data_IF_775811088003
#
_entry.id   IF_775811088003
#
_cell.length_a   1.000
_cell.length_b   1.000
_cell.length_c   1.000
_cell.angle_alpha   90.00
_cell.angle_beta   90.00
_cell.angle_gamma   90.00
#
_symmetry.space_group_name_H-M   'P 1'
#
loop_
_entity.id
_entity.type
_entity.pdbx_description
1 polymer ?
#
# COMPACT_ATOMS: atom_id res chain seq x y z
N UNK A 1 -37.28 11.58 59.20
CA UNK A 1 -37.42 10.45 57.99
C UNK A 1 -35.86 11.76 57.01
N UNK A 2 -35.09 10.47 56.78
CA UNK A 2 -33.86 11.03 56.27
C UNK A 2 -33.57 10.86 55.36
N UNK A 3 -33.47 12.11 54.05
CA UNK A 3 -33.46 11.51 52.40
C UNK A 3 -32.22 11.11 52.10
N UNK A 4 -32.18 9.99 51.54
CA UNK A 4 -31.04 9.22 50.88
C UNK A 4 -30.59 9.75 49.45
N UNK A 5 -30.04 10.84 49.65
CA UNK A 5 -29.22 11.06 48.02
C UNK A 5 -28.55 10.15 47.14
N UNK A 6 -29.27 9.81 46.21
CA UNK A 6 -28.41 8.83 45.38
C UNK A 6 -27.33 9.72 44.45
N UNK A 7 -26.23 9.71 44.43
CA UNK A 7 -25.45 10.35 43.52
C UNK A 7 -25.00 9.35 42.36
N UNK A 8 -26.00 9.05 41.12
CA UNK A 8 -25.86 8.84 39.98
C UNK A 8 -24.25 9.38 39.10
N UNK A 9 -22.99 8.25 39.71
CA UNK A 9 -22.00 8.68 38.87
C UNK A 9 -22.42 8.22 37.18
N UNK A 10 -22.13 9.76 36.43
CA UNK A 10 -22.46 9.48 34.85
C UNK A 10 -20.98 8.46 34.23
N UNK A 11 -21.14 7.52 33.82
CA UNK A 11 -20.43 6.72 33.02
C UNK A 11 -20.03 7.35 31.93
N UNK A 12 -19.03 8.18 31.62
CA UNK A 12 -18.42 8.57 30.09
C UNK A 12 -18.28 7.08 29.31
N UNK A 13 -18.91 6.82 28.82
CA UNK A 13 -17.95 5.97 27.96
C UNK A 13 -17.67 6.47 26.36
N UNK A 14 -16.37 6.43 26.94
CA UNK A 14 -15.46 7.20 25.84
C UNK A 14 -15.31 6.17 24.73
N UNK A 15 -16.13 5.96 23.62
CA UNK A 15 -16.33 5.86 22.04
C UNK A 15 -14.61 6.08 21.29
N UNK A 16 -13.74 4.96 21.67
CA UNK A 16 -12.75 5.08 21.16
C UNK A 16 -12.97 4.52 19.38
N UNK A 17 -13.31 5.46 18.64
CA UNK A 17 -13.17 5.78 16.92
C UNK A 17 -11.87 4.86 17.09
N UNK A 18 -11.17 3.93 17.32
CA UNK A 18 -10.14 3.10 17.01
C UNK A 18 -10.53 2.70 15.28
N UNK A 19 -9.87 3.15 14.77
CA UNK A 19 -9.17 2.83 13.26
C UNK A 19 -8.94 1.25 13.58
N UNK A 20 -9.92 0.59 13.56
CA UNK A 20 -9.76 -0.84 13.64
C UNK A 20 -8.97 -0.99 12.12
N UNK A 21 -7.61 -1.53 12.02
CA UNK A 21 -6.63 -1.92 10.89
C UNK A 21 -7.03 -3.56 10.74
N UNK A 22 -7.83 -3.65 10.44
CA UNK A 22 -8.38 -5.34 10.06
C UNK A 22 -7.05 -5.81 9.28
N UNK A 23 -6.79 -6.47 10.33
CA UNK A 23 -5.26 -7.64 9.53
C UNK A 23 -5.67 -8.11 8.34
N UNK A 24 -4.96 -8.26 7.46
CA UNK A 24 -5.09 -8.94 6.49
C UNK A 24 -5.07 -10.41 6.42
N UNK A 25 -6.56 -10.67 5.95
CA UNK A 25 -6.86 -11.91 5.59
C UNK A 25 -6.34 -13.17 4.87
N UNK A 26 -5.62 -13.88 5.55
CA UNK A 26 -4.97 -15.35 4.18
C UNK A 26 -5.52 -15.67 3.84
N UNK A 27 -5.55 -15.72 2.52
CA UNK A 27 -5.98 -16.63 1.74
C UNK A 27 -5.30 -17.83 0.85
N UNK A 28 -5.78 -18.45 -0.40
CA UNK A 28 -4.72 -19.32 -1.46
C UNK A 28 -5.15 -18.90 -2.66
N UNK A 29 -4.41 -19.24 -3.66
CA UNK A 29 -4.36 -18.78 -5.02
C UNK A 29 -5.69 -19.29 -5.81
N UNK A 30 -6.64 -20.21 -5.13
CA UNK A 30 -7.87 -20.37 -5.72
C UNK A 30 -8.53 -19.65 -5.25
N UNK A 31 -9.02 -18.66 -4.29
CA UNK A 31 -9.88 -18.07 -3.09
C UNK A 31 -10.32 -16.55 -4.08
N UNK A 32 -11.38 -16.37 -4.42
CA UNK A 32 -12.38 -15.08 -4.59
C UNK A 32 -12.39 -14.27 -3.51
N UNK A 33 -13.62 -13.19 -4.29
CA UNK A 33 -14.29 -12.43 -3.37
C UNK A 33 -15.90 -12.70 -3.20
N UNK A 34 -16.24 -14.38 -3.63
CA UNK A 34 -17.69 -13.92 -3.79
C UNK A 34 -18.30 -13.78 -2.20
N UNK A 35 -17.85 -14.34 -1.15
CA UNK A 35 -18.49 -14.13 -0.16
C UNK A 35 -18.63 -12.84 0.87
N UNK A 36 -18.10 -11.90 -0.37
CA UNK A 36 -18.01 -10.20 0.05
C UNK A 36 -18.84 -9.87 -0.87
N UNK A 37 -19.69 -10.41 -1.91
CA UNK A 37 -20.20 -9.66 -2.92
C UNK A 37 -21.16 -8.71 -2.16
N UNK A 38 -22.01 -8.97 -0.90
CA UNK A 38 -22.93 -7.60 -1.05
C UNK A 38 -22.87 -6.53 -0.13
N UNK A 39 -20.86 -6.33 0.52
CA UNK A 39 -20.54 -5.81 1.32
C UNK A 39 -19.97 -4.45 -0.18
N UNK A 40 -20.87 -3.83 -1.26
CA UNK A 40 -20.60 -2.95 -1.84
C UNK A 40 -19.95 -1.55 -1.02
N UNK A 41 -18.38 -1.13 -1.71
CA UNK A 41 -18.02 0.01 -0.92
C UNK A 41 -16.63 -0.49 0.08
N UNK A 42 -16.96 -1.62 0.53
CA UNK A 42 -16.26 -1.79 1.70
C UNK A 42 -14.94 -2.59 1.05
N UNK A 43 -13.95 -2.26 1.77
CA UNK A 43 -12.55 -2.48 1.37
C UNK A 43 -12.18 -3.60 2.39
N UNK A 44 -11.20 -4.72 1.75
CA UNK A 44 -10.25 -5.77 2.63
C UNK A 44 -9.43 -6.13 2.11
N UNK A 45 -8.82 -6.47 3.03
CA UNK A 45 -7.38 -6.78 2.62
C UNK A 45 -6.67 -8.45 3.02
N UNK A 46 -5.92 -8.88 1.82
CA UNK A 46 -5.63 -10.19 1.71
C UNK A 46 -4.08 -10.51 1.68
N UNK A 47 -3.29 -11.72 1.86
CA UNK A 47 -2.16 -12.16 1.94
C UNK A 47 -2.46 -13.60 1.06
N UNK A 48 -1.82 -13.18 -0.05
CA UNK A 48 -1.17 -14.30 -1.06
C UNK A 48 0.00 -14.91 -0.55
N UNK A 49 -0.17 -16.04 -0.35
CA UNK A 49 1.07 -17.00 -0.23
C UNK A 49 2.23 -17.18 -1.24
N UNK A 50 3.32 -16.97 -0.82
CA UNK A 50 4.41 -17.37 -2.13
C UNK A 50 3.96 -18.82 -2.73
N UNK A 51 4.90 -19.06 -4.07
CA UNK A 51 4.85 -20.35 -4.63
C UNK A 51 3.40 -20.97 -5.15
N UNK A 52 2.36 -19.65 -5.65
CA UNK A 52 1.31 -19.64 -6.31
C UNK A 52 1.27 -20.46 -7.76
N UNK A 53 0.17 -20.64 -7.95
CA UNK A 53 -0.32 -21.55 -9.60
C UNK A 53 -1.42 -20.11 -9.77
N UNK A 54 -0.98 -19.94 -11.56
CA UNK A 54 -2.07 -18.72 -11.78
C UNK A 54 -3.38 -19.79 -12.69
N UNK A 55 -3.70 -20.49 -12.38
CA UNK A 55 -5.02 -21.55 -12.82
C UNK A 55 -6.12 -20.50 -12.70
N UNK A 56 -6.39 -20.02 -11.99
CA UNK A 56 -7.87 -19.80 -11.33
C UNK A 56 -8.07 -18.70 -12.25
N UNK A 57 -9.49 -19.27 -12.85
CA UNK A 57 -9.78 -17.83 -13.77
C UNK A 57 -10.00 -16.51 -13.56
N UNK A 58 -9.69 -15.10 -14.05
CA UNK A 58 -9.91 -13.93 -14.15
C UNK A 58 -10.52 -13.26 -15.15
N UNK A 59 -11.80 -12.76 -14.81
CA UNK A 59 -12.55 -11.83 -15.65
C UNK A 59 -12.56 -10.61 -15.97
N UNK A 60 -12.25 -9.79 -16.84
CA UNK A 60 -11.90 -8.34 -17.11
C UNK A 60 -10.20 -7.61 -16.52
N UNK A 61 -10.87 -6.26 -16.66
CA UNK A 61 -9.09 -5.93 -16.72
C UNK A 61 -9.70 -4.78 -15.67
N UNK A 62 -8.97 -4.18 -14.68
CA UNK A 62 -8.86 -3.07 -13.96
C UNK A 62 -10.14 -3.64 -12.75
N UNK A 63 -11.34 -3.68 -13.16
CA UNK A 63 -12.47 -3.88 -12.50
C UNK A 63 -12.50 -5.87 -13.35
N UNK A 64 -12.62 -6.35 -11.78
CA UNK A 64 -12.67 -8.05 -12.25
C UNK A 64 -14.32 -8.58 -11.21
N UNK A 65 -14.81 -9.40 -11.95
CA UNK A 65 -16.12 -9.90 -10.87
C UNK A 65 -15.53 -10.67 -9.95
N UNK A 66 -16.48 -10.62 -8.75
CA UNK A 66 -16.05 -10.98 -7.64
C UNK A 66 -16.06 -12.91 -7.64
N UNK A 67 -16.29 -13.48 -8.56
CA UNK A 67 -15.96 -14.88 -8.85
C UNK A 67 -14.40 -15.07 -8.99
N UNK A 68 -13.56 -14.14 -9.59
CA UNK A 68 -12.53 -14.73 -10.16
C UNK A 68 -11.05 -14.48 -9.05
N UNK A 69 -10.25 -15.42 -9.44
CA UNK A 69 -9.24 -15.53 -8.35
C UNK A 69 -8.19 -13.81 -7.89
N UNK A 70 -8.89 -14.01 -6.68
CA UNK A 70 -8.10 -12.57 -6.09
C UNK A 70 -6.46 -12.45 -6.56
N UNK A 71 -5.52 -13.49 -6.29
CA UNK A 71 -4.25 -13.73 -6.22
C UNK A 71 -3.49 -13.65 -7.64
N UNK A 72 -4.46 -14.54 -8.43
CA UNK A 72 -3.91 -13.99 -10.06
C UNK A 72 -4.47 -12.73 -10.74
N UNK A 73 -5.45 -12.06 -10.15
CA UNK A 73 -5.96 -10.98 -10.72
C UNK A 73 -4.87 -9.95 -10.41
N UNK A 74 -4.13 -10.47 -9.12
CA UNK A 74 -3.09 -9.18 -8.68
C UNK A 74 -1.75 -9.52 -9.06
N UNK A 75 -1.27 -10.79 -9.85
CA UNK A 75 -0.30 -10.55 -10.57
C UNK A 75 -0.63 -9.99 -11.86
N UNK A 76 -1.91 -9.86 -12.65
CA UNK A 76 -2.51 -9.55 -13.63
C UNK A 76 -2.23 -7.84 -13.32
N UNK A 77 -2.48 -7.08 -12.40
CA UNK A 77 -2.45 -6.00 -12.14
C UNK A 77 -1.45 -5.63 -11.60
N UNK A 78 -0.19 -6.39 -11.60
CA UNK A 78 0.76 -5.46 -11.46
C UNK A 78 1.33 -5.87 -10.10
N UNK A 79 0.77 -5.98 -8.81
CA UNK A 79 0.56 -5.68 -7.63
C UNK A 79 1.36 -6.59 -6.87
N UNK A 80 1.01 -8.10 -7.20
CA UNK A 80 2.41 -8.93 -6.96
C UNK A 80 2.90 -9.76 -7.83
N UNK A 81 3.86 -10.95 -7.68
CA UNK A 81 4.58 -11.97 -8.21
C UNK A 81 4.31 -13.22 -7.59
N UNK A 82 3.93 -14.31 -8.45
CA UNK A 82 3.56 -15.65 -7.80
C UNK A 82 4.72 -16.49 -7.09
N UNK A 83 6.02 -16.06 -7.29
CA UNK A 83 7.08 -16.35 -6.37
C UNK A 83 7.09 -15.93 -5.36
N UNK A 84 6.98 -14.80 -5.10
CA UNK A 84 6.92 -14.04 -3.66
C UNK A 84 5.28 -14.02 -2.62
N UNK A 85 4.62 -14.11 -3.82
CA UNK A 85 2.97 -13.34 -3.35
C UNK A 85 2.85 -11.95 -2.99
N UNK A 86 1.98 -11.72 -1.67
CA UNK A 86 2.19 -10.41 -0.60
C UNK A 86 0.59 -10.26 -0.75
N UNK A 87 0.60 -8.86 -0.17
CA UNK A 87 -0.36 -8.15 0.31
C UNK A 87 -1.07 -7.47 -0.64
N UNK A 88 -2.60 -7.62 -0.66
CA UNK A 88 -3.02 -7.15 -1.56
C UNK A 88 -4.19 -6.82 -1.14
N UNK A 89 -5.48 -5.22 -1.52
CA UNK A 89 -5.95 -5.03 -1.13
C UNK A 89 -7.14 -4.11 -2.04
N UNK A 90 -8.41 -5.00 -1.66
CA UNK A 90 -9.72 -5.22 -2.95
C UNK A 90 -11.01 -3.96 -1.99
N UNK A 91 -11.33 -3.34 -3.33
CA UNK A 91 -13.14 -2.70 -2.93
C UNK A 91 -13.94 -3.71 -3.90
N UNK A 92 -15.27 -3.88 -2.62
CA UNK A 92 -15.84 -3.98 -3.49
C UNK A 92 -17.17 -3.09 -4.08
N UNK A 93 -17.42 -3.32 -5.69
CA UNK A 93 -17.89 -2.21 -6.46
C UNK A 93 -19.10 -2.59 -7.37
N UNK A 94 -19.93 -2.34 -7.52
CA UNK A 94 -21.53 -2.41 -8.78
C UNK A 94 -20.57 -3.31 -9.72
N UNK A 95 -21.59 -4.21 -10.02
CA UNK A 95 -21.09 -5.34 -10.90
C UNK A 95 -21.26 -4.12 -12.70
N UNK A 96 -20.23 -4.47 -13.95
CA UNK A 96 -20.17 -3.98 -15.04
C UNK A 96 -21.24 -4.52 -15.98
N UNK A 97 -21.47 -3.81 -16.79
CA UNK A 97 -22.69 -4.72 -18.18
C UNK A 97 -21.72 -5.40 -19.05
N UNK A 98 -20.40 -5.34 -19.49
CA UNK A 98 -19.49 -5.97 -19.89
C UNK A 98 -18.25 -5.72 -19.46
N UNK A 99 -17.02 -7.10 -19.36
CA UNK A 99 -15.92 -6.95 -19.06
C UNK A 99 -14.89 -7.12 -20.09
N UNK A 100 -13.94 -6.29 -20.21
CA UNK A 100 -12.90 -6.92 -21.25
C UNK A 100 -11.60 -7.70 -20.44
N UNK A 101 -11.50 -8.65 -21.14
CA UNK A 101 -10.33 -9.69 -20.95
C UNK A 101 -9.13 -9.09 -21.43
N UNK A 102 -7.91 -8.99 -20.82
CA UNK A 102 -6.07 -8.49 -21.29
C UNK A 102 -5.58 -9.47 -21.24
N UNK A 103 -4.34 -9.61 -21.57
CA UNK A 103 -3.17 -9.89 -21.37
C UNK A 103 -1.90 -9.22 -20.23
N UNK A 104 -1.95 -9.01 -19.04
CA UNK A 104 -0.78 -8.17 -18.41
C UNK A 104 0.06 -9.24 -17.71
N UNK A 105 1.27 -8.91 -17.12
CA UNK A 105 2.16 -9.72 -16.19
C UNK A 105 2.25 -11.02 -15.93
N UNK A 106 2.31 -11.47 -17.65
CA UNK A 106 2.44 -13.46 -17.64
C UNK A 106 1.13 -13.45 -17.36
N UNK A 107 -0.37 -13.45 -17.13
CA UNK A 107 -1.71 -13.95 -16.85
C UNK A 107 -2.67 -13.15 -18.11
N UNK A 108 -3.24 -13.98 -18.76
CA UNK A 108 -4.30 -13.63 -19.51
C UNK A 108 -5.66 -13.88 -18.91
N UNK A 109 -6.63 -12.54 -18.84
CA UNK A 109 -8.05 -12.58 -18.77
C UNK A 109 -8.94 -12.30 -19.42
N UNK A 110 -10.45 -13.07 -19.12
CA UNK A 110 -11.63 -13.59 -19.83
C UNK A 110 -12.37 -12.45 -20.35
N UNK A 111 -12.80 -11.87 -21.40
CA UNK A 111 -13.94 -11.28 -21.18
C UNK A 111 -15.35 -11.91 -20.29
N UNK A 112 -16.21 -11.10 -20.50
CA UNK A 112 -17.57 -11.72 -19.93
C UNK A 112 -18.79 -10.58 -19.88
N UNK A 113 -20.03 -10.96 -19.92
CA UNK A 113 -21.23 -10.16 -20.14
C UNK A 113 -21.22 -9.45 -18.95
N UNK A 114 -22.58 -8.81 -18.56
CA UNK A 114 -22.69 -8.23 -17.42
C UNK A 114 -22.84 -9.33 -15.91
N UNK A 115 -22.26 -8.71 -14.79
CA UNK A 115 -22.27 -9.52 -13.73
C UNK A 115 -22.63 -8.41 -13.36
N UNK A 116 -23.09 -8.73 -11.47
CA UNK A 116 -23.80 -8.30 -10.52
C UNK A 116 -22.83 -7.18 -9.60
N UNK A 117 -21.57 -7.92 -9.27
CA UNK A 117 -20.42 -7.53 -8.57
C UNK A 117 -19.26 -7.47 -9.06
N UNK A 118 -18.71 -6.58 -8.74
CA UNK A 118 -16.72 -6.42 -9.13
C UNK A 118 -16.12 -6.58 -8.15
N UNK A 119 -14.86 -6.78 -8.04
CA UNK A 119 -13.77 -5.96 -6.74
C UNK A 119 -12.83 -5.40 -7.95
N UNK A 120 -12.04 -4.33 -7.22
CA UNK A 120 -11.31 -3.44 -8.05
C UNK A 120 -10.02 -3.22 -6.97
N UNK A 121 -8.64 -3.13 -7.59
CA UNK A 121 -7.41 -3.46 -6.19
C UNK A 121 -7.35 -1.88 -5.99
N UNK A 122 -7.29 -1.33 -4.41
CA UNK A 122 -7.23 -0.57 -3.98
C UNK A 122 -5.62 -0.37 -4.22
N UNK A 123 -5.24 0.38 -4.99
CA UNK A 123 -3.75 0.71 -4.71
C UNK A 123 -3.79 2.08 -3.07
N UNK A 124 -2.70 1.80 -2.77
CA UNK A 124 -2.70 3.04 -1.52
C UNK A 124 -2.77 4.39 -2.08
N UNK A 125 -3.29 5.25 -1.68
CA UNK A 125 -3.66 6.91 -2.14
C UNK A 125 -2.10 7.48 -2.18
N UNK A 126 -2.04 8.18 -3.54
CA UNK A 126 -0.92 8.48 -4.00
C UNK A 126 -0.69 10.13 -2.84
N UNK A 127 -0.26 10.03 -1.61
CA UNK A 127 0.50 10.92 -1.22
C UNK A 127 1.24 12.61 -1.56
N UNK A 128 0.16 13.44 -1.90
CA UNK A 128 1.33 14.74 -2.16
C UNK A 128 2.37 14.82 -1.48
N UNK A 129 3.95 15.01 -1.69
CA UNK A 129 4.44 15.04 -0.60
C UNK A 129 5.02 16.82 -1.12
N UNK A 130 5.45 17.16 -0.42
CA UNK A 130 6.78 18.83 -0.77
C UNK A 130 8.42 17.85 -0.99
N UNK A 131 8.96 18.93 -1.30
CA UNK A 131 10.68 19.04 -0.68
C UNK A 131 10.86 18.68 0.53
N UNK A 132 10.11 18.76 1.22
CA UNK A 132 10.37 18.53 2.52
C UNK A 132 10.05 17.91 3.69
N UNK A 133 9.41 16.89 2.92
CA UNK A 133 8.23 15.74 3.59
C UNK A 133 9.07 14.83 3.91
N UNK A 134 8.96 13.95 5.16
CA UNK A 134 9.39 12.69 5.38
C UNK A 134 8.28 12.12 5.83
N UNK A 135 8.31 10.30 6.27
CA UNK A 135 7.43 9.32 6.40
C UNK A 135 7.59 9.11 8.15
N UNK A 136 7.87 10.17 8.77
CA UNK A 136 8.38 9.80 10.13
C UNK A 136 6.96 9.45 10.45
N UNK A 137 6.03 9.98 10.89
CA UNK A 137 4.29 9.46 10.90
C UNK A 137 4.04 8.04 11.00
N UNK A 138 4.60 7.39 9.91
CA UNK A 138 4.71 6.27 9.66
C UNK A 138 5.65 5.13 10.66
N UNK A 139 6.39 5.34 11.51
CA UNK A 139 7.23 5.03 12.24
C UNK A 139 7.04 3.78 13.12
N UNK A 140 7.60 2.47 13.12
CA UNK A 140 7.24 1.36 13.53
C UNK A 140 6.21 0.68 12.87
N UNK A 141 5.44 1.16 11.54
CA UNK A 141 4.31 0.39 10.60
C UNK A 141 5.38 -0.23 9.65
N UNK A 142 6.36 -1.16 10.04
CA UNK A 142 7.06 -2.16 9.27
C UNK A 142 6.29 -2.70 8.54
N UNK A 143 6.42 -3.12 7.26
CA UNK A 143 5.80 -3.50 5.61
C UNK A 143 4.92 -2.69 4.88
N UNK A 144 4.66 -1.67 5.50
CA UNK A 144 3.36 -0.55 5.14
C UNK A 144 4.24 0.15 3.42
N UNK A 145 3.36 0.00 2.92
CA UNK A 145 3.47 0.42 1.10
C UNK A 145 2.93 1.91 1.29
N UNK A 146 3.61 3.08 0.59
CA UNK A 146 3.56 4.19 0.64
C UNK A 146 3.55 4.71 -0.72
N UNK A 147 2.83 5.81 -1.52
CA UNK A 147 3.08 6.17 -2.74
C UNK A 147 2.81 7.70 -2.71
N UNK A 148 4.10 8.51 -2.45
CA UNK A 148 3.94 9.92 -2.78
C UNK A 148 4.39 10.29 -4.16
N UNK A 149 3.23 11.66 -4.64
CA UNK A 149 3.95 12.68 -5.72
C UNK A 149 4.61 13.35 -5.00
N UNK A 150 5.93 13.41 -5.95
CA UNK A 150 6.86 15.12 -5.62
C UNK A 150 6.82 15.71 -6.88
N UNK A 151 6.70 17.02 -6.50
CA UNK A 151 6.10 18.20 -7.65
C UNK A 151 7.45 18.43 -8.64
N UNK A 152 7.45 18.53 -9.74
CA UNK A 152 8.38 19.17 -10.57
C UNK A 152 9.26 20.44 -10.10
N UNK A 153 10.30 20.61 -10.59
CA UNK A 153 10.85 22.29 -10.49
C UNK A 153 11.62 22.19 -9.28
N UNK A 154 12.13 21.05 -8.71
CA UNK A 154 12.29 21.06 -6.84
C UNK A 154 13.72 21.30 -6.64
N UNK A 155 14.19 21.66 -5.59
CA UNK A 155 15.38 21.22 -4.99
C UNK A 155 15.60 20.65 -3.73
N UNK A 156 16.66 20.78 -3.27
CA UNK A 156 17.08 19.55 -2.04
C UNK A 156 16.57 20.60 -0.93
N UNK A 157 15.02 20.12 -0.06
CA UNK A 157 14.90 19.95 0.81
C UNK A 157 14.34 19.81 2.12
N UNK A 158 14.91 18.66 2.18
CA UNK A 158 15.38 18.36 3.67
C UNK A 158 16.41 17.22 3.32
N UNK A 159 17.33 16.65 4.47
CA UNK A 159 18.16 16.31 4.59
C UNK A 159 18.01 14.50 4.62
N UNK A 160 18.46 13.92 3.82
CA UNK A 160 18.68 12.29 3.40
C UNK A 160 19.83 11.94 4.47
N UNK A 161 19.59 10.73 5.29
CA UNK A 161 20.88 9.66 5.40
C UNK A 161 20.47 8.26 5.11
N UNK A 162 21.89 7.85 4.43
CA UNK A 162 21.85 6.36 3.86
C UNK A 162 21.36 6.28 2.34
N UNK A 163 21.90 5.16 2.15
CA UNK A 163 21.90 4.94 0.80
C UNK A 163 21.10 3.78 0.42
N UNK A 164 20.33 3.64 -0.43
CA UNK A 164 19.62 2.70 -0.46
C UNK A 164 18.26 1.90 0.50
N UNK A 165 19.23 1.91 1.92
CA UNK A 165 18.17 2.06 2.72
C UNK A 165 18.46 3.20 3.45
N UNK A 166 17.15 4.29 4.28
CA UNK A 166 17.41 5.53 4.47
C UNK A 166 16.27 5.63 5.82
N UNK A 167 17.16 6.50 6.57
CA UNK A 167 16.40 6.69 8.02
C UNK A 167 14.66 7.01 7.48
N UNK A 168 13.81 7.32 8.46
CA UNK A 168 12.73 7.18 8.48
C UNK A 168 12.30 8.62 8.28
N UNK A 169 13.28 9.44 8.88
CA UNK A 169 13.08 10.59 9.07
C UNK A 169 13.46 11.61 7.74
N UNK A 170 14.55 10.50 7.06
CA UNK A 170 14.95 11.57 5.46
C UNK A 170 13.93 11.96 4.48
N UNK A 171 14.03 13.00 4.20
CA UNK A 171 13.09 13.66 3.12
C UNK A 171 13.18 12.47 1.90
N UNK A 172 11.97 11.82 1.72
CA UNK A 172 11.32 11.22 0.51
C UNK A 172 11.57 11.50 -0.81
N UNK A 173 10.97 12.84 -0.78
CA UNK A 173 11.40 13.33 -2.45
C UNK A 173 12.72 13.64 -3.10
N UNK A 174 13.75 14.19 -1.68
CA UNK A 174 15.47 14.05 -2.16
C UNK A 174 16.10 12.72 -2.08
N UNK A 175 15.49 11.91 -1.41
CA UNK A 175 16.20 10.56 -1.20
C UNK A 175 15.94 9.55 -2.39
N UNK A 176 14.30 9.77 -3.32
CA UNK A 176 14.19 9.42 -4.43
C UNK A 176 14.91 9.33 -5.66
N UNK A 177 15.45 10.59 -5.87
CA UNK A 177 16.27 11.85 -6.52
C UNK A 177 17.85 11.14 -6.44
N UNK A 178 18.29 10.61 -5.00
CA UNK A 178 19.53 9.94 -4.40
C UNK A 178 19.39 8.90 -5.30
N UNK A 179 18.14 8.22 -4.96
CA UNK A 179 17.90 6.95 -5.62
C UNK A 179 17.95 6.91 -6.79
N UNK A 180 18.17 7.59 -7.76
CA UNK A 180 17.76 7.63 -9.21
C UNK A 180 16.19 7.37 -9.30
N UNK A 181 15.47 7.34 -8.72
CA UNK A 181 13.80 7.15 -8.73
C UNK A 181 12.86 8.21 -9.70
N UNK A 182 13.50 9.04 -9.54
CA UNK A 182 13.04 10.63 -10.19
C UNK A 182 14.14 11.77 -10.27
N UNK A 183 13.92 12.71 -10.89
CA UNK A 183 15.14 14.06 -11.36
C UNK A 183 13.71 14.99 -10.43
N UNK A 184 15.18 15.99 -9.82
CA UNK A 184 14.40 17.52 -9.37
C UNK A 184 13.52 18.17 -10.81
N UNK A 185 14.10 17.47 -11.47
CA UNK A 185 13.40 18.74 -12.71
C UNK A 185 11.81 17.88 -13.21
N UNK A 186 12.26 17.12 -13.18
CA UNK A 186 10.48 16.02 -13.46
C UNK A 186 9.68 15.72 -12.40
N UNK A 187 10.07 15.58 -11.25
CA UNK A 187 9.45 15.33 -10.13
C UNK A 187 9.08 13.80 -10.31
N UNK A 188 7.64 13.51 -9.82
CA UNK A 188 7.14 12.26 -10.02
C UNK A 188 6.54 11.44 -8.93
N UNK A 189 6.42 10.22 -9.37
CA UNK A 189 5.68 9.17 -8.11
C UNK A 189 6.13 8.28 -7.85
N UNK A 190 6.93 7.75 -6.64
CA UNK A 190 7.70 6.66 -6.02
C UNK A 190 6.86 6.19 -5.25
N UNK A 191 6.73 5.23 -4.89
CA UNK A 191 6.74 3.72 -3.81
C UNK A 191 7.70 3.06 -3.25
N UNK A 192 7.54 3.30 -2.01
CA UNK A 192 8.48 3.19 -1.00
C UNK A 192 7.89 2.00 -0.23
N UNK A 193 8.62 1.46 0.55
CA UNK A 193 8.36 0.09 1.82
C UNK A 193 8.57 0.58 3.43
N UNK A 194 8.09 1.22 4.19
CA UNK A 194 8.70 1.16 5.70
C UNK A 194 9.13 -0.76 6.06
N UNK A 195 10.41 -0.39 6.72
CA UNK A 195 11.04 -1.50 7.10
C UNK A 195 11.82 -1.07 8.51
N UNK A 196 11.99 -2.13 9.22
CA UNK A 196 13.28 -2.06 10.34
C UNK A 196 14.18 -1.16 9.95
N UNK A 197 15.31 -0.72 11.05
CA UNK A 197 16.25 0.35 10.77
C UNK A 197 17.43 -0.74 10.92
N UNK A 198 18.27 -0.14 10.66
CA UNK A 198 19.43 -0.46 10.65
C UNK A 198 20.73 -0.25 11.70
N UNK A 199 21.87 -0.75 11.97
CA UNK A 199 22.83 -0.71 12.80
C UNK A 199 23.61 0.61 12.25
N UNK A 200 23.87 1.02 11.05
CA UNK A 200 24.76 1.79 10.57
C UNK A 200 23.79 2.21 9.54
N UNK A 201 23.99 3.33 8.39
CA UNK A 201 23.46 4.12 7.20
C UNK A 201 24.97 4.76 6.61
N UNK A 202 25.39 4.22 5.18
CA UNK A 202 26.20 4.61 4.35
C UNK A 202 25.70 5.71 3.59
N UNK A 203 26.18 7.03 3.72
CA UNK A 203 25.95 8.28 3.06
C UNK A 203 26.76 7.98 1.70
N UNK A 204 26.43 8.84 0.69
CA UNK A 204 26.98 8.37 -0.92
C UNK A 204 26.54 9.44 -1.05
N UNK A 205 27.13 9.56 -2.72
CA UNK A 205 26.71 10.83 -3.51
C UNK A 205 26.30 10.39 -4.47
N UNK A 206 24.92 10.61 -5.03
CA UNK A 206 24.61 9.84 -6.09
C UNK A 206 23.47 10.53 -7.09
N UNK A 207 23.05 10.97 -8.28
CA UNK A 207 22.28 11.99 -8.99
C UNK A 207 22.17 12.93 -8.62
N UNK A 208 23.22 13.65 -8.17
CA UNK A 208 23.43 15.27 -7.74
C UNK A 208 23.07 16.02 -6.55
N UNK A 209 22.65 14.49 -5.51
CA UNK A 209 22.66 14.41 -4.30
C UNK A 209 23.42 13.71 -3.22
N UNK A 210 23.72 14.37 -2.33
CA UNK A 210 24.92 14.01 -1.26
C UNK A 210 23.85 13.52 0.02
N UNK A 211 24.41 12.57 0.26
CA UNK A 211 23.49 11.93 1.76
C UNK A 211 24.31 11.80 3.07
N UNK A 212 24.20 11.42 4.06
CA UNK A 212 24.70 11.79 5.51
C UNK A 212 24.96 10.46 6.23
N UNK A 213 25.87 10.00 6.13
CA UNK A 213 26.44 8.43 7.24
C UNK A 213 25.68 8.96 8.45
N UNK A 214 24.94 7.48 8.97
CA UNK A 214 24.10 7.46 10.13
C UNK A 214 24.48 6.27 10.79
N UNK A 215 24.40 6.94 12.42
CA UNK A 215 24.54 5.48 13.25
C UNK A 215 23.36 4.45 13.04
N UNK A 216 23.25 3.91 14.22
CA UNK A 216 21.86 2.98 14.84
C UNK A 216 20.59 3.94 14.46
N UNK A 217 19.33 3.18 14.04
CA UNK A 217 17.99 3.81 13.99
C UNK A 217 17.35 2.64 14.22
N UNK A 218 15.58 3.21 14.58
CA UNK A 218 15.08 1.92 14.71
C UNK A 218 14.10 1.76 13.60
N UNK A 219 14.04 2.50 12.61
CA UNK A 219 12.60 2.42 11.08
C UNK A 219 13.51 2.88 10.41
N UNK A 220 13.54 2.70 8.76
CA UNK A 220 13.63 3.40 7.66
C UNK A 220 12.66 2.47 6.62
N UNK A 221 12.89 3.45 5.52
CA UNK A 221 12.44 2.93 4.50
C UNK A 221 13.26 2.64 3.63
N UNK A 222 13.23 1.85 2.19
CA UNK A 222 13.57 1.70 0.98
C UNK A 222 12.40 2.11 -0.23
N UNK A 223 12.60 1.78 -1.22
CA UNK A 223 12.04 2.45 -2.04
C UNK A 223 12.07 0.91 -2.90
N UNK A 224 10.54 0.66 -3.80
CA UNK A 224 9.95 0.03 -4.38
C UNK A 224 10.40 -0.28 -6.13
#
# INVERSE_FOLDING_TARGET
MKKISICVASVAIALFLGASAHAAIPINWSSNALAYKASIGATFSFICPAGGSLSKSVYGTGSYTVDSGICVAAVHAGLINPGNGGVVKIRITPGLAAYVGSSRHGVSTRSWGRYHTSFVFVRGGVITATWRTSVSNYKGQIGRVLRFHCPAGGTPGKSVYGTGVYTIDSGVCVAAVHAGKISFASGGIVRLKIIGGQPNYLGTSQHGVSTTSWGRYHTSFVFQ
#
